data_IF_040106323131
#
_entry.id   IF_040106323131
#
_cell.length_a   1.000
_cell.length_b   1.000
_cell.length_c   1.000
_cell.angle_alpha   90.00
_cell.angle_beta   90.00
_cell.angle_gamma   90.00
#
_symmetry.space_group_name_H-M   'P 1'
#
loop_
_entity.id
_entity.type
_entity.pdbx_description
1 polymer ?
#
# COMPACT_ATOMS: atom_id res chain seq x y z
N UNK A 1 1.49 -10.78 25.39
CA UNK A 1 2.58 -10.18 24.55
C UNK A 1 3.14 -8.68 24.93
N UNK A 2 4.05 -8.43 26.31
CA UNK A 2 4.10 -7.50 26.61
C UNK A 2 5.17 -6.36 25.76
N UNK A 3 4.46 -5.41 25.40
CA UNK A 3 5.56 -4.20 24.29
C UNK A 3 5.99 -3.62 25.52
N UNK A 4 7.54 -3.18 25.31
CA UNK A 4 8.64 -2.87 25.99
C UNK A 4 8.22 -1.59 26.74
N UNK A 5 8.28 -0.90 28.02
CA UNK A 5 8.27 0.42 28.48
C UNK A 5 7.12 1.28 27.91
N UNK A 6 6.11 1.14 27.83
CA UNK A 6 5.06 2.42 27.51
C UNK A 6 5.24 2.81 26.69
N UNK A 7 5.54 2.51 25.57
CA UNK A 7 6.03 3.26 23.97
C UNK A 7 4.57 2.79 23.63
N UNK A 8 3.35 4.28 23.17
CA UNK A 8 2.59 3.86 22.10
C UNK A 8 2.58 3.61 20.75
N UNK A 9 1.97 2.54 20.43
CA UNK A 9 2.06 1.68 18.99
C UNK A 9 1.14 2.02 18.07
N UNK A 10 1.18 2.52 17.21
CA UNK A 10 0.46 2.16 15.95
C UNK A 10 0.46 0.73 15.37
N UNK A 11 -0.54 0.35 14.84
CA UNK A 11 -0.18 -1.15 14.32
C UNK A 11 -0.90 -0.71 13.54
N UNK A 12 -0.48 -1.01 11.61
CA UNK A 12 -1.18 -0.87 10.69
C UNK A 12 -1.71 -2.35 10.54
N UNK A 13 -3.36 -2.70 10.27
CA UNK A 13 -3.83 -3.61 10.12
C UNK A 13 -3.77 -3.69 8.18
N UNK A 14 -3.10 -4.24 7.74
CA UNK A 14 -3.14 -4.09 5.97
C UNK A 14 -3.85 -5.78 5.53
N UNK A 15 -5.47 -4.84 5.02
CA UNK A 15 -6.04 -5.56 4.07
C UNK A 15 -6.16 -5.20 2.93
N UNK A 16 -4.58 -5.96 2.11
CA UNK A 16 -4.39 -5.95 1.11
C UNK A 16 -5.04 -7.06 -0.30
N UNK A 17 -5.60 -8.10 0.30
CA UNK A 17 -6.40 -9.53 0.32
C UNK A 17 -7.95 -8.71 0.27
N UNK A 18 -8.63 -8.54 -0.61
CA UNK A 18 -10.01 -8.51 -0.76
C UNK A 18 -10.77 -9.38 0.27
N UNK A 19 -10.50 -10.49 -0.33
CA UNK A 19 -11.42 -11.71 0.71
C UNK A 19 -11.16 -11.48 2.34
N UNK A 20 -10.48 -10.58 2.88
CA UNK A 20 -10.06 -10.45 4.25
C UNK A 20 -10.76 -8.96 4.39
N UNK A 21 -11.06 -8.19 3.93
CA UNK A 21 -11.35 -6.83 4.07
C UNK A 21 -12.80 -6.84 4.63
N UNK A 22 -13.95 -7.62 5.12
CA UNK A 22 -14.35 -7.94 6.19
C UNK A 22 -14.20 -8.98 7.13
N UNK A 23 -12.97 -9.27 7.74
CA UNK A 23 -13.26 -10.14 8.51
C UNK A 23 -12.60 -9.41 9.83
N UNK A 24 -13.54 -9.64 11.10
CA UNK A 24 -13.45 -8.65 12.12
C UNK A 24 -12.27 -9.73 13.42
N UNK A 25 -11.94 -8.38 14.30
CA UNK A 25 -11.14 -9.09 15.63
C UNK A 25 -11.61 -8.26 16.42
N UNK A 26 -11.13 -7.89 17.74
CA UNK A 26 -11.02 -7.14 18.43
C UNK A 26 -9.68 -7.55 19.41
N UNK A 27 -8.69 -6.18 19.31
CA UNK A 27 -7.35 -5.89 20.09
C UNK A 27 -7.62 -5.13 20.77
N UNK A 28 -7.74 -5.44 22.43
CA UNK A 28 -7.97 -4.33 23.21
C UNK A 28 -6.67 -4.34 24.31
N UNK A 29 -5.47 -3.16 23.61
CA UNK A 29 -4.51 -2.97 24.22
C UNK A 29 -4.29 -1.28 24.46
N UNK A 30 -3.95 -0.78 25.76
CA UNK A 30 -4.26 0.40 25.83
C UNK A 30 -2.53 1.67 25.03
N UNK A 31 -1.99 0.40 25.19
CA UNK A 31 -0.41 1.15 24.62
C UNK A 31 -0.51 0.71 23.14
N UNK A 32 -1.72 -0.03 22.20
CA UNK A 32 -1.83 0.10 20.96
C UNK A 32 -2.98 0.44 20.06
N UNK A 33 -2.40 1.58 18.74
CA UNK A 33 -4.23 1.91 18.36
C UNK A 33 -3.70 1.15 17.28
N UNK A 34 -4.73 0.31 16.38
CA UNK A 34 -5.04 0.41 15.39
C UNK A 34 -5.59 0.79 14.57
N UNK A 35 -5.17 0.76 13.39
CA UNK A 35 -5.42 1.39 11.84
C UNK A 35 -5.34 0.39 10.66
N UNK A 36 -6.53 0.93 9.73
CA UNK A 36 -6.49 -0.56 9.08
C UNK A 36 -6.00 0.73 7.63
N UNK A 37 -5.63 -0.30 6.59
CA UNK A 37 -5.62 0.40 5.41
C UNK A 37 -6.18 -0.82 4.43
N UNK A 38 -7.14 -0.98 3.79
CA UNK A 38 -7.81 -1.49 2.36
C UNK A 38 -7.19 -1.20 0.53
N UNK A 39 -6.75 -2.48 0.46
CA UNK A 39 -6.62 -2.39 -0.77
C UNK A 39 -6.45 -3.94 -1.59
N UNK A 40 -5.96 -4.24 -2.56
CA UNK A 40 -6.05 -4.78 -3.79
C UNK A 40 -4.56 -5.12 -3.98
N UNK A 41 -3.31 -6.36 -3.38
CA UNK A 41 -2.30 -6.10 -4.10
C UNK A 41 -2.12 -7.02 -5.35
N UNK A 42 -1.48 -6.52 -6.10
CA UNK A 42 -1.26 -7.31 -7.62
C UNK A 42 -0.78 -8.97 -7.81
N UNK A 43 -0.65 -9.39 -6.29
CA UNK A 43 -0.87 -10.93 -5.88
C UNK A 43 -2.32 -11.24 -6.07
N UNK A 44 -2.96 -10.37 -5.36
CA UNK A 44 -4.23 -10.88 -4.88
C UNK A 44 -5.34 -10.42 -6.20
N UNK A 45 -5.50 -10.41 -7.21
CA UNK A 45 -6.17 -9.85 -8.27
C UNK A 45 -7.52 -10.28 -8.40
N UNK A 46 -8.98 -9.86 -8.17
CA UNK A 46 -10.19 -10.68 -8.30
C UNK A 46 -10.50 -11.38 -9.27
N UNK A 47 -10.85 -12.21 -9.67
CA UNK A 47 -11.77 -12.24 -11.11
C UNK A 47 -12.87 -11.91 -11.34
N UNK A 48 -13.70 -11.57 -10.28
CA UNK A 48 -14.94 -10.80 -10.09
C UNK A 48 -14.95 -9.76 -9.94
N UNK A 49 -13.87 -8.86 -10.62
CA UNK A 49 -13.15 -7.23 -10.62
C UNK A 49 -14.27 -6.14 -10.66
N UNK A 50 -15.53 -6.12 -11.05
CA UNK A 50 -16.43 -4.78 -11.26
C UNK A 50 -17.14 -5.53 -9.88
N UNK A 51 -17.27 -6.24 -9.45
CA UNK A 51 -18.17 -6.18 -7.89
C UNK A 51 -17.15 -5.60 -6.99
N UNK A 52 -15.66 -6.37 -6.93
CA UNK A 52 -14.63 -6.22 -5.64
C UNK A 52 -14.41 -4.76 -5.94
N UNK A 53 -14.37 -4.19 -7.06
CA UNK A 53 -13.63 -2.92 -7.16
C UNK A 53 -15.12 -1.80 -6.91
N UNK A 54 -16.01 -2.11 -6.90
CA UNK A 54 -17.59 -1.44 -6.13
C UNK A 54 -17.29 -1.65 -4.75
N UNK A 55 -16.99 -2.48 -4.51
CA UNK A 55 -17.25 -3.27 -2.66
C UNK A 55 -15.85 -2.19 -2.08
N UNK A 56 -14.59 -1.59 -3.00
CA UNK A 56 -13.58 -0.84 -2.45
C UNK A 56 -14.08 0.31 -2.57
N UNK A 57 -15.03 0.96 -2.93
CA UNK A 57 -15.28 2.64 -2.90
C UNK A 57 -16.33 2.30 -2.06
N UNK A 58 -17.17 1.45 -1.96
CA UNK A 58 -17.99 1.45 -0.72
C UNK A 58 -17.09 1.63 0.95
N UNK A 59 -16.47 0.83 1.12
CA UNK A 59 -15.22 1.06 1.96
C UNK A 59 -14.71 2.07 1.96
N UNK A 60 -14.47 3.21 1.37
CA UNK A 60 -14.04 4.41 1.42
C UNK A 60 -14.84 5.75 1.37
N UNK A 61 -16.45 5.58 0.66
CA UNK A 61 -17.28 6.33 0.87
C UNK A 61 -18.46 6.02 1.82
N UNK A 62 -17.46 5.20 2.90
CA UNK A 62 -18.76 5.19 4.95
C UNK A 62 -19.67 4.18 4.11
N UNK A 63 -19.75 3.54 3.34
CA UNK A 63 -21.59 3.00 3.23
C UNK A 63 -20.99 1.61 3.94
N UNK A 64 -19.75 1.53 4.84
CA UNK A 64 -19.87 0.34 6.18
C UNK A 64 -19.48 0.58 7.34
N UNK A 65 -19.82 0.40 8.53
CA UNK A 65 -20.04 0.34 9.48
C UNK A 65 -18.47 -0.21 9.84
N UNK A 66 -17.68 0.39 9.51
CA UNK A 66 -16.17 -0.18 10.24
C UNK A 66 -16.08 0.10 11.81
N UNK A 67 -15.53 -1.33 12.45
CA UNK A 67 -15.35 -0.68 13.60
C UNK A 67 -13.36 -0.38 13.66
N UNK A 68 -13.10 -0.26 12.69
CA UNK A 68 -11.54 0.45 12.67
C UNK A 68 -11.41 1.83 11.62
N UNK A 69 -10.35 2.42 12.19
CA UNK A 69 -10.35 3.82 11.70
C UNK A 69 -9.47 3.75 10.29
N UNK A 70 -10.01 3.54 9.42
CA UNK A 70 -9.92 3.58 7.36
C UNK A 70 -8.43 4.83 7.87
N UNK A 71 -7.04 4.07 7.15
CA UNK A 71 -6.40 5.27 7.03
C UNK A 71 -5.92 5.88 5.41
N UNK A 72 -5.30 4.54 4.88
CA UNK A 72 -5.26 4.30 3.59
C UNK A 72 -5.75 3.46 2.51
N UNK A 73 -5.83 3.61 1.07
CA UNK A 73 -5.53 2.66 0.44
C UNK A 73 -4.39 2.15 0.26
N UNK A 74 -3.99 0.86 0.31
CA UNK A 74 -3.26 0.04 -0.14
C UNK A 74 -3.37 -1.41 0.42
N UNK A 75 -2.12 -2.08 0.69
CA UNK A 75 -1.02 -2.32 -0.24
C UNK A 75 -1.96 -2.77 -1.67
N UNK A 76 -1.11 -1.41 -2.85
CA UNK A 76 -1.22 -1.59 -4.17
C UNK A 76 -0.50 -1.69 -4.85
N UNK A 77 -0.34 -2.25 -6.27
CA UNK A 77 0.70 -1.44 -7.09
C UNK A 77 1.32 -2.84 -8.34
N UNK A 78 2.52 -2.91 -8.59
CA UNK A 78 2.82 -4.07 -9.34
C UNK A 78 4.06 -4.98 -8.63
N UNK A 79 3.54 -6.09 -9.29
CA UNK A 79 5.08 -7.15 -8.59
C UNK A 79 5.27 -8.20 -9.81
N UNK A 80 6.01 -8.23 -10.50
CA UNK A 80 6.42 -8.92 -11.28
C UNK A 80 6.67 -10.72 -10.96
N UNK A 81 6.34 -11.28 -10.23
CA UNK A 81 6.61 -12.47 -9.63
C UNK A 81 5.27 -12.47 -9.43
N UNK A 82 3.86 -12.02 -9.67
CA UNK A 82 2.06 -12.59 -9.81
C UNK A 82 2.08 -13.20 -10.58
N UNK A 83 0.92 -14.34 -10.71
CA UNK A 83 0.81 -14.42 -11.36
C UNK A 83 -0.22 -14.12 -12.73
N UNK A 84 -0.88 -12.96 -12.51
CA UNK A 84 -1.38 -12.24 -13.47
C UNK A 84 -0.67 -11.25 -13.96
N UNK A 85 -1.24 -10.60 -15.42
CA UNK A 85 -0.89 -10.22 -16.14
C UNK A 85 -0.20 -8.46 -15.97
N UNK A 86 0.71 -7.96 -16.46
CA UNK A 86 0.81 -6.43 -15.87
C UNK A 86 -0.22 -5.46 -16.30
N UNK A 87 -1.16 -6.12 -17.11
CA UNK A 87 -2.07 -5.15 -18.12
C UNK A 87 -3.23 -5.20 -16.90
N UNK A 88 -2.89 -6.43 -16.01
CA UNK A 88 -4.60 -6.90 -15.24
C UNK A 88 -4.22 -6.35 -14.01
N UNK A 89 -3.11 -6.12 -13.82
CA UNK A 89 -2.02 -5.22 -12.27
C UNK A 89 -2.18 -3.73 -12.47
N UNK A 90 -1.92 -3.45 -14.05
CA UNK A 90 -2.04 -1.72 -14.46
C UNK A 90 -3.49 -1.00 -14.06
N UNK A 91 -4.38 -2.03 -14.47
CA UNK A 91 -5.94 -2.12 -14.36
C UNK A 91 -6.34 -1.53 -13.32
N UNK A 92 -5.69 -2.40 -12.00
CA UNK A 92 -6.39 -2.49 -10.60
C UNK A 92 -5.80 -1.80 -9.66
N UNK A 93 -4.52 -0.87 -10.37
CA UNK A 93 -3.38 0.13 -9.75
C UNK A 93 -4.42 1.16 -10.10
N UNK A 94 -4.54 1.41 -11.81
CA UNK A 94 -5.27 2.85 -11.67
C UNK A 94 -6.44 2.73 -11.21
N UNK A 95 -7.26 2.19 -10.78
CA UNK A 95 -8.29 2.38 -10.02
C UNK A 95 -8.38 2.32 -8.88
N UNK A 96 -7.71 2.44 -8.27
CA UNK A 96 -7.09 2.48 -7.07
C UNK A 96 -6.20 3.86 -6.67
N UNK A 97 -5.41 4.42 -7.66
CA UNK A 97 -4.74 5.94 -7.60
C UNK A 97 -6.22 6.49 -8.21
N UNK A 98 -6.98 6.43 -8.55
CA UNK A 98 -8.40 7.00 -9.23
C UNK A 98 -8.96 7.43 -7.87
N UNK A 99 -9.50 6.42 -7.28
CA UNK A 99 -10.41 6.84 -5.79
C UNK A 99 -9.32 7.06 -4.74
N UNK A 100 -7.89 7.01 -4.72
CA UNK A 100 -7.13 7.82 -3.81
C UNK A 100 -7.65 9.03 -4.30
N UNK A 101 -7.32 9.76 -5.57
CA UNK A 101 -7.27 11.07 -6.11
C UNK A 101 -8.18 11.40 -5.48
N UNK A 102 -9.52 11.35 -5.64
CA UNK A 102 -10.94 11.65 -5.54
C UNK A 102 -11.33 11.63 -4.04
N UNK A 103 -10.90 11.06 -3.35
CA UNK A 103 -11.04 11.10 -1.80
C UNK A 103 -9.81 11.67 -0.91
N UNK A 104 -8.99 12.11 -1.79
CA UNK A 104 -7.79 12.44 -0.92
C UNK A 104 -7.35 12.01 0.00
N UNK A 105 -7.14 10.36 -0.19
CA UNK A 105 -6.79 9.84 0.70
C UNK A 105 -5.23 9.09 0.58
N UNK A 106 -4.75 8.49 1.46
CA UNK A 106 -3.25 8.41 1.72
C UNK A 106 -3.12 6.87 0.24
N UNK A 107 -1.58 6.70 -0.27
CA UNK A 107 -1.85 5.31 -0.79
C UNK A 107 -0.41 4.65 -0.28
N UNK A 108 -0.55 3.60 -0.08
CA UNK A 108 0.39 2.92 0.28
C UNK A 108 0.97 1.54 -0.90
N UNK A 109 2.39 1.47 -1.63
CA UNK A 109 2.42 1.22 -2.64
C UNK A 109 3.40 0.42 -2.70
N UNK A 110 3.09 -1.37 -3.78
CA UNK A 110 3.76 -2.06 -3.67
C UNK A 110 4.72 -1.81 -4.68
N UNK A 111 6.07 -2.30 -5.14
CA UNK A 111 6.69 -2.04 -6.40
C UNK A 111 7.60 -3.64 -6.30
N UNK A 112 7.56 -4.56 -7.12
CA UNK A 112 8.69 -5.57 -7.20
C UNK A 112 9.28 -5.64 -8.78
N UNK A 113 10.15 -5.94 -9.05
CA UNK A 113 10.54 -6.23 -10.33
C UNK A 113 10.83 -4.81 -11.10
N UNK A 114 11.98 -4.64 -11.98
CA UNK A 114 12.62 -3.43 -12.78
C UNK A 114 11.72 -2.58 -13.12
N UNK A 115 10.98 -3.43 -13.85
CA UNK A 115 9.62 -2.07 -14.80
C UNK A 115 9.01 -1.61 -14.37
N UNK A 116 8.43 -2.05 -12.98
CA UNK A 116 7.38 -1.92 -12.17
C UNK A 116 7.72 -0.71 -11.35
N UNK A 117 8.82 0.06 -11.09
CA UNK A 117 9.19 1.11 -10.12
C UNK A 117 8.75 2.19 -11.72
N UNK A 118 9.31 2.24 -13.10
CA UNK A 118 9.19 3.01 -13.35
C UNK A 118 7.48 3.29 -13.83
N UNK A 119 6.82 1.99 -14.13
CA UNK A 119 5.42 2.60 -14.37
C UNK A 119 4.89 3.29 -13.17
N UNK A 120 5.18 2.24 -11.98
CA UNK A 120 4.13 2.91 -11.01
C UNK A 120 4.32 4.20 -10.30
N UNK A 121 5.53 4.71 -10.62
CA UNK A 121 5.80 6.56 -10.91
C UNK A 121 5.37 6.65 -11.55
N UNK A 122 4.93 6.72 -13.11
CA UNK A 122 4.42 6.91 -13.92
C UNK A 122 2.88 7.30 -13.84
N UNK A 123 2.45 6.31 -13.49
CA UNK A 123 0.53 6.28 -12.64
C UNK A 123 0.67 7.47 -11.72
N UNK A 124 1.50 7.21 -10.78
CA UNK A 124 1.21 8.50 -9.65
C UNK A 124 1.39 9.98 -10.10
N UNK A 125 2.31 10.25 -11.29
CA UNK A 125 2.41 11.54 -11.64
C UNK A 125 0.97 11.73 -12.73
N UNK A 126 0.73 10.52 -13.14
CA UNK A 126 -1.02 10.74 -14.01
C UNK A 126 -2.38 11.00 -13.17
N UNK A 127 -1.91 10.31 -12.11
CA UNK A 127 -3.16 10.24 -10.68
C UNK A 127 -3.19 11.13 -9.95
N UNK A 128 -2.18 11.53 -9.49
CA UNK A 128 -2.10 11.89 -8.11
C UNK A 128 -1.37 13.53 -8.33
N UNK A 129 -1.66 14.31 -7.12
CA UNK A 129 -1.48 15.62 -7.25
C UNK A 129 0.44 15.37 -6.16
N UNK A 130 1.34 16.33 -6.74
CA UNK A 130 2.94 16.01 -5.64
C UNK A 130 2.48 16.21 -4.27
N UNK A 131 1.33 16.93 -3.87
CA UNK A 131 1.33 16.80 -2.31
C UNK A 131 0.35 15.69 -1.90
N UNK A 132 0.27 14.66 -2.50
CA UNK A 132 -0.70 13.73 -2.44
C UNK A 132 -0.10 13.05 -1.43
N UNK A 133 -0.07 12.13 -0.33
CA UNK A 133 0.64 11.32 1.22
C UNK A 133 0.67 9.53 0.56
N UNK A 134 1.91 9.76 0.35
CA UNK A 134 2.12 8.53 -0.33
C UNK A 134 3.31 7.49 0.53
N UNK A 135 3.21 6.31 0.37
CA UNK A 135 4.32 5.41 1.53
C UNK A 135 4.66 4.61 0.62
N UNK A 136 5.50 4.51 0.17
CA UNK A 136 6.28 3.14 -0.79
C UNK A 136 7.00 1.95 0.16
N UNK A 137 6.23 1.57 0.09
CA UNK A 137 6.44 0.29 1.74
C UNK A 137 7.92 -0.54 1.62
N UNK A 138 8.39 -1.00 0.29
CA UNK A 138 9.20 -2.22 0.06
C UNK A 138 10.25 -2.08 -0.32
N UNK A 139 10.98 -0.83 0.08
CA UNK A 139 11.92 -0.13 -0.54
C UNK A 139 13.55 -0.94 -0.48
N UNK A 140 14.46 -1.67 -1.16
CA UNK A 140 15.26 -3.17 -0.72
C UNK A 140 16.31 -2.90 -1.72
N UNK A 141 16.90 -4.17 -1.89
CA UNK A 141 18.59 -3.39 -2.87
C UNK A 141 18.39 -4.02 -4.01
N UNK A 142 17.37 -4.64 -4.21
CA UNK A 142 16.50 -4.94 -6.35
C UNK A 142 15.80 -3.86 -6.38
N UNK A 143 15.31 -2.54 -5.86
CA UNK A 143 14.67 -1.27 -6.11
C UNK A 143 15.63 -0.43 -7.12
N UNK A 144 14.49 0.03 -7.90
CA UNK A 144 15.48 1.33 -8.81
C UNK A 144 15.46 2.80 -7.94
N UNK A 145 16.91 2.90 -7.27
CA UNK A 145 16.81 3.63 -6.16
C UNK A 145 17.14 5.22 -7.08
N UNK A 146 17.32 4.98 -8.87
CA UNK A 146 16.91 6.04 -9.54
C UNK A 146 15.52 6.83 -9.60
N UNK A 147 14.65 5.98 -9.74
CA UNK A 147 13.36 6.16 -9.79
C UNK A 147 13.07 6.73 -8.59
N UNK A 148 13.21 6.17 -7.12
CA UNK A 148 12.94 6.23 -5.65
C UNK A 148 13.39 7.03 -5.47
N UNK A 149 14.64 7.88 -6.01
CA UNK A 149 14.91 9.42 -5.61
C UNK A 149 14.38 10.30 -6.52
N UNK A 150 13.73 9.86 -7.65
CA UNK A 150 12.74 11.27 -8.64
C UNK A 150 11.56 11.01 -7.91
N UNK A 151 10.98 9.86 -7.61
CA UNK A 151 9.33 9.95 -6.38
C UNK A 151 9.60 11.12 -5.52
N UNK A 152 10.90 10.81 -4.43
CA UNK A 152 11.21 11.69 -3.87
C UNK A 152 11.31 13.21 -3.77
N UNK A 153 12.12 13.52 -4.83
CA UNK A 153 11.83 14.72 -5.40
C UNK A 153 10.72 15.39 -5.69
N UNK A 154 9.74 14.40 -6.58
CA UNK A 154 8.61 14.70 -7.04
C UNK A 154 7.24 15.24 -6.06
N UNK A 155 7.17 14.28 -5.19
CA UNK A 155 6.01 14.11 -4.02
C UNK A 155 6.26 14.50 -2.98
N UNK A 156 5.40 15.76 -2.46
CA UNK A 156 6.59 16.68 -1.48
C UNK A 156 5.87 15.66 -0.02
N UNK A 157 4.93 15.11 -0.39
CA UNK A 157 4.33 14.03 0.84
C UNK A 157 4.33 12.57 0.57
N UNK A 158 6.14 11.62 0.31
CA UNK A 158 6.49 10.86 -0.28
C UNK A 158 7.51 10.37 0.81
N UNK A 159 6.82 9.44 1.39
CA UNK A 159 7.64 8.67 2.40
C UNK A 159 8.16 7.11 1.75
N UNK A 160 9.43 6.14 2.08
CA UNK A 160 9.61 5.24 1.67
C UNK A 160 9.51 4.44 2.72
N UNK A 161 9.42 2.89 2.78
CA UNK A 161 9.58 2.14 3.57
C UNK A 161 10.98 1.26 3.60
N UNK A 162 11.61 1.03 4.57
CA UNK A 162 12.99 0.31 4.28
C UNK A 162 12.77 -1.07 5.46
N UNK A 163 13.16 -2.57 4.21
CA UNK A 163 12.39 -3.41 5.13
C UNK A 163 13.81 -4.54 5.95
N UNK A 164 13.98 -5.28 6.69
CA UNK A 164 14.81 -6.23 6.29
C UNK A 164 16.03 -6.63 5.70
N UNK A 165 15.33 -7.01 4.52
CA UNK A 165 16.66 -7.38 3.25
C UNK A 165 17.83 -6.53 2.98
N UNK A 166 17.15 -5.08 3.31
CA UNK A 166 18.95 -4.59 3.45
C UNK A 166 19.48 -4.70 4.46
N UNK A 167 19.31 -5.35 5.58
CA UNK A 167 19.71 -5.88 6.73
C UNK A 167 20.68 -6.89 6.46
N UNK A 168 20.54 -7.88 5.50
CA UNK A 168 20.83 -9.45 5.30
C UNK A 168 21.84 -8.99 4.23
N UNK A 169 22.32 -8.13 3.17
CA UNK A 169 23.03 -8.07 3.01
C UNK A 169 24.50 -7.04 3.56
N UNK A 170 23.91 -6.16 4.84
CA UNK A 170 25.20 -5.50 5.47
C UNK A 170 25.92 -7.06 6.46
N UNK A 171 25.10 -7.59 6.73
CA UNK A 171 25.69 -9.37 7.91
C UNK A 171 26.66 -9.83 6.68
N UNK A 172 26.31 -10.10 5.52
CA UNK A 172 27.57 -10.22 4.85
C UNK A 172 28.87 -9.64 4.64
N UNK A 173 28.93 -8.31 4.65
CA UNK A 173 29.99 -7.70 4.69
C UNK A 173 30.78 -7.64 5.94
N UNK A 174 30.48 -8.21 6.96
CA UNK A 174 31.03 -8.19 8.56
C UNK A 174 31.12 -10.19 8.93
#
# INVERSE_FOLDING_TARGET
MQLAHGRKIILIDNRHQYQHWFKNYEVENLNAKIVTTYGIHPKYLPTNRDTILHQMENIFKNKFNLKTKTVAIGECGLDSTSRFTYDYQLYILKFQLILAAELQIPVVLHGRGENSFLIIFNELKEHLKPNHNIHWHCVNPHSDLHIITNFLNYFENGYIGLNGLLINQILSIV
#
